data_IF_551714343788
#
_entry.id   IF_551714343788
#
_cell.length_a   1.000
_cell.length_b   1.000
_cell.length_c   1.000
_cell.angle_alpha   90.00
_cell.angle_beta   90.00
_cell.angle_gamma   90.00
#
_symmetry.space_group_name_H-M   'P 1'
#
loop_
_entity.id
_entity.type
_entity.pdbx_description
1 polymer ?
#
# COMPACT_ATOMS: atom_id res chain seq x y z
N UNK A 1 -13.68 14.12 -5.47
CA UNK A 1 -12.33 13.69 -4.37
C UNK A 1 -11.68 12.40 -4.62
N UNK A 2 -10.17 13.14 -4.47
CA UNK A 2 -8.88 12.02 -4.91
C UNK A 2 -7.82 12.37 -5.68
N UNK A 3 -7.95 13.70 -5.98
CA UNK A 3 -6.80 13.78 -7.10
C UNK A 3 -5.76 13.75 -6.84
N UNK A 4 -5.53 14.77 -5.41
CA UNK A 4 -4.39 14.81 -4.59
C UNK A 4 -3.42 13.29 -4.47
N UNK A 5 -4.48 12.24 -3.52
CA UNK A 5 -4.10 10.67 -3.32
C UNK A 5 -3.72 10.29 -4.54
N UNK A 6 -4.52 10.13 -5.81
CA UNK A 6 -4.43 9.63 -7.52
C UNK A 6 -2.57 9.88 -7.70
N UNK A 7 -2.55 11.52 -7.54
CA UNK A 7 -1.48 11.80 -8.23
C UNK A 7 -0.20 11.51 -6.92
N UNK A 8 -0.22 11.42 -5.39
CA UNK A 8 1.05 11.66 -4.66
C UNK A 8 0.73 9.65 -4.93
N UNK A 9 -0.01 8.64 -5.27
CA UNK A 9 0.06 6.96 -5.66
C UNK A 9 0.94 7.49 -6.94
N UNK A 10 0.12 7.66 -7.70
CA UNK A 10 0.95 7.55 -9.20
C UNK A 10 2.72 7.91 -8.70
N UNK A 11 2.89 9.11 -8.06
CA UNK A 11 4.22 9.72 -8.06
C UNK A 11 5.00 8.40 -6.96
N UNK A 12 4.43 7.55 -5.74
CA UNK A 12 5.28 6.69 -4.83
C UNK A 12 5.67 5.45 -6.05
N UNK A 13 4.52 5.57 -6.71
CA UNK A 13 5.05 3.71 -7.59
C UNK A 13 5.63 4.22 -8.10
N UNK A 14 5.91 5.34 -9.20
CA UNK A 14 6.84 5.58 -10.52
C UNK A 14 8.39 5.27 -9.52
N UNK A 15 8.55 5.72 -8.41
CA UNK A 15 10.02 5.99 -7.46
C UNK A 15 10.29 5.24 -6.77
N UNK A 16 9.11 3.95 -6.86
CA UNK A 16 9.15 3.26 -5.36
C UNK A 16 9.45 3.66 -3.81
N UNK A 17 8.80 4.45 -3.72
CA UNK A 17 8.41 5.51 -2.50
C UNK A 17 7.23 5.22 -1.51
N UNK A 18 7.56 4.92 -0.13
CA UNK A 18 6.29 5.39 0.67
C UNK A 18 6.19 6.54 0.69
N UNK A 19 4.24 7.05 1.16
CA UNK A 19 4.18 8.46 1.19
C UNK A 19 4.02 8.56 3.02
N UNK A 20 4.36 9.80 3.18
CA UNK A 20 4.01 10.43 4.39
C UNK A 20 2.95 11.36 4.50
N UNK A 21 1.72 11.36 5.28
CA UNK A 21 1.12 12.06 6.01
C UNK A 21 1.37 12.71 7.52
N UNK A 22 1.07 14.08 7.58
CA UNK A 22 1.42 14.60 9.05
C UNK A 22 0.05 14.03 9.78
N UNK A 23 -1.37 13.70 9.53
CA UNK A 23 -2.16 12.83 10.64
C UNK A 23 -2.86 11.85 9.90
N UNK A 24 -3.90 11.75 10.48
CA UNK A 24 -4.81 10.41 9.97
C UNK A 24 -5.54 10.85 9.06
N UNK A 25 -5.52 12.21 9.30
CA UNK A 25 -7.08 13.30 8.32
C UNK A 25 -7.26 12.90 6.77
N UNK A 26 -5.63 12.89 6.62
CA UNK A 26 -5.15 12.49 5.28
C UNK A 26 -4.82 11.79 4.65
N UNK A 27 -4.84 10.36 5.74
CA UNK A 27 -4.74 8.98 5.50
C UNK A 27 -6.53 8.66 4.67
N UNK A 28 -7.69 9.12 5.41
CA UNK A 28 -8.37 9.18 4.61
C UNK A 28 -8.77 9.41 3.39
N UNK A 29 -8.18 10.41 2.62
CA UNK A 29 -8.06 10.49 1.04
C UNK A 29 -7.60 9.24 0.56
N UNK A 30 -7.14 8.39 0.98
CA UNK A 30 -6.46 7.07 0.12
C UNK A 30 -7.49 6.06 0.27
N UNK A 31 -8.59 6.14 1.15
CA UNK A 31 -9.56 4.70 1.47
C UNK A 31 -9.79 3.76 0.39
N UNK A 32 -10.08 4.35 -0.83
CA UNK A 32 -10.64 3.98 -2.15
C UNK A 32 -9.32 3.26 -3.00
N UNK A 33 -8.01 3.24 -2.57
CA UNK A 33 -7.11 2.46 -2.62
C UNK A 33 -6.65 1.27 -1.94
N UNK A 34 -7.29 1.74 -0.43
CA UNK A 34 -6.83 0.86 0.60
C UNK A 34 -7.19 -0.67 0.66
N UNK A 35 -6.22 -1.34 1.13
CA UNK A 35 -6.19 -2.70 0.85
C UNK A 35 -6.66 -3.31 2.87
N UNK A 36 -6.03 -2.24 3.87
CA UNK A 36 -5.76 -2.80 4.95
C UNK A 36 -4.85 -1.70 5.36
N UNK A 37 -4.91 -1.18 6.87
CA UNK A 37 -4.27 -0.30 7.89
C UNK A 37 -3.56 -1.48 8.70
N UNK A 38 -2.40 -1.18 8.91
CA UNK A 38 -1.59 -1.19 9.59
C UNK A 38 -1.38 -0.40 10.85
N UNK A 39 -2.29 -0.69 12.16
CA UNK A 39 -2.60 0.13 13.64
C UNK A 39 -1.05 -0.88 14.51
N UNK A 40 -1.19 0.41 15.21
CA UNK A 40 0.15 0.22 16.97
C UNK A 40 -1.17 0.54 17.92
N UNK A 41 -0.56 -0.17 19.11
CA UNK A 41 -1.26 0.29 20.30
C UNK A 41 -0.98 1.73 20.62
N UNK A 42 0.44 2.72 20.43
CA UNK A 42 0.50 3.64 20.43
C UNK A 42 1.49 4.22 19.36
N UNK A 43 1.33 5.54 19.59
CA UNK A 43 2.48 6.24 17.72
C UNK A 43 3.52 6.27 18.00
N UNK A 44 4.37 5.37 16.98
CA UNK A 44 5.68 5.29 17.02
C UNK A 44 6.73 6.29 16.83
N UNK A 45 7.36 6.11 17.67
CA UNK A 45 8.64 6.81 17.46
C UNK A 45 9.21 7.15 15.96
N UNK A 46 9.98 8.27 16.19
CA UNK A 46 10.59 8.69 14.49
C UNK A 46 11.55 7.27 13.89
N UNK A 47 12.20 7.06 14.92
CA UNK A 47 13.45 5.82 14.62
C UNK A 47 12.69 4.39 14.23
N UNK A 48 11.33 4.13 14.97
CA UNK A 48 10.69 2.98 14.64
C UNK A 48 10.38 3.14 12.87
N UNK A 49 9.35 3.99 12.48
CA UNK A 49 8.74 4.77 11.56
C UNK A 49 9.79 4.93 10.33
N UNK A 50 11.20 4.73 10.66
CA UNK A 50 11.87 5.07 9.75
C UNK A 50 12.48 3.87 9.35
N UNK A 51 11.97 3.00 10.16
CA UNK A 51 13.04 1.55 10.04
C UNK A 51 11.36 1.15 9.50
N UNK A 52 10.01 1.11 9.22
CA UNK A 52 9.35 0.52 9.05
C UNK A 52 9.11 1.14 7.12
N UNK A 53 9.19 2.34 7.20
CA UNK A 53 9.80 3.19 5.94
C UNK A 53 10.43 2.73 4.98
N UNK A 54 11.36 2.11 5.50
CA UNK A 54 12.88 1.36 4.90
C UNK A 54 12.39 -0.03 4.24
N UNK A 55 11.61 -0.59 5.26
CA UNK A 55 10.87 -2.18 4.54
C UNK A 55 9.96 -2.29 3.83
N UNK A 56 9.16 -0.99 3.80
CA UNK A 56 8.04 -0.64 2.56
C UNK A 56 8.54 -0.66 1.53
N UNK A 57 9.34 0.35 1.96
CA UNK A 57 10.09 0.42 -0.07
C UNK A 57 10.79 -0.89 -0.49
N UNK A 58 11.04 -1.78 0.05
CA UNK A 58 11.59 -2.55 -0.62
C UNK A 58 10.49 -4.16 -0.98
N UNK A 59 9.50 -3.36 -0.02
CA UNK A 59 8.21 -4.67 -0.19
C UNK A 59 7.41 -4.14 -1.19
N UNK A 60 7.74 -2.50 -1.95
CA UNK A 60 6.69 -2.12 -2.99
C UNK A 60 7.73 -2.81 -4.24
N UNK A 61 8.71 -2.93 -4.15
CA UNK A 61 9.41 -3.70 -5.47
C UNK A 61 9.20 -5.52 -5.07
N UNK A 62 9.44 -6.09 -3.69
CA UNK A 62 9.15 -7.50 -4.15
C UNK A 62 8.38 -7.86 -3.99
N UNK A 63 7.03 -7.59 -3.85
CA UNK A 63 5.48 -7.34 -4.50
C UNK A 63 5.96 -7.91 -6.22
N UNK A 64 6.36 -7.30 -6.70
CA UNK A 64 6.45 -7.53 -8.44
C UNK A 64 6.88 -9.24 -8.80
N UNK A 65 8.15 -9.16 -7.82
CA UNK A 65 8.06 -10.94 -7.73
C UNK A 65 7.35 -11.87 -8.30
N UNK A 66 5.65 -11.65 -8.04
CA UNK A 66 4.70 -12.29 -8.50
C UNK A 66 4.11 -11.86 -9.78
N UNK A 67 4.63 -10.86 -10.43
CA UNK A 67 4.23 -10.35 -11.66
C UNK A 67 3.75 -11.10 -12.88
N UNK A 68 4.26 -12.12 -12.84
CA UNK A 68 3.82 -12.90 -13.94
C UNK A 68 2.45 -13.95 -13.54
N UNK A 69 2.36 -14.27 -12.47
CA UNK A 69 0.82 -14.85 -11.77
C UNK A 69 -0.31 -13.66 -11.36
N UNK A 70 0.22 -12.58 -11.36
CA UNK A 70 -0.89 -11.59 -11.92
C UNK A 70 -1.70 -11.64 -13.18
N UNK A 71 -0.71 -11.96 -14.62
CA UNK A 71 -0.60 -11.65 -15.95
C UNK A 71 -1.97 -13.03 -16.09
N UNK A 72 -1.45 -13.88 -15.85
CA UNK A 72 -2.03 -15.45 -15.68
C UNK A 72 -3.46 -15.24 -15.23
N UNK A 73 -3.83 -15.04 -14.04
CA UNK A 73 -4.79 -14.56 -12.98
C UNK A 73 -5.86 -13.17 -14.30
N UNK A 74 -5.19 -12.31 -14.58
CA UNK A 74 -6.15 -11.49 -15.82
C UNK A 74 -6.62 -12.15 -16.64
N UNK A 75 -5.83 -12.64 -17.20
CA UNK A 75 -6.11 -13.79 -18.76
C UNK A 75 -7.58 -14.37 -18.26
N UNK A 76 -7.50 -15.39 -16.96
CA UNK A 76 -8.65 -16.47 -16.18
C UNK A 76 -9.64 -15.99 -15.84
N UNK A 77 -9.65 -14.47 -14.84
CA UNK A 77 -10.35 -14.11 -14.15
C UNK A 77 -10.62 -12.78 -14.05
N UNK A 78 -10.08 -11.69 -14.68
CA UNK A 78 -10.01 -10.70 -15.16
C UNK A 78 -9.46 -9.81 -13.76
N UNK A 79 -10.16 -8.72 -13.81
CA UNK A 79 -9.64 -7.63 -13.05
C UNK A 79 -9.93 -8.03 -11.39
N UNK A 80 -11.03 -8.38 -11.24
CA UNK A 80 -11.51 -8.64 -10.08
C UNK A 80 -10.61 -9.93 -9.12
N UNK A 81 -10.56 -10.99 -9.97
CA UNK A 81 -9.40 -12.05 -9.75
C UNK A 81 -8.17 -11.42 -9.38
N UNK A 82 -7.41 -10.51 -9.76
CA UNK A 82 -6.39 -10.24 -9.37
C UNK A 82 -6.41 -9.39 -7.89
N UNK A 83 -7.54 -8.13 -7.93
CA UNK A 83 -7.38 -7.13 -6.98
C UNK A 83 -7.76 -8.82 -5.78
N UNK A 84 -8.57 -9.47 -5.67
CA UNK A 84 -8.53 -10.32 -4.56
C UNK A 84 -7.13 -11.25 -4.51
N UNK A 85 -6.38 -11.41 -5.47
CA UNK A 85 -4.83 -12.63 -5.15
C UNK A 85 -3.86 -11.11 -4.39
N UNK A 86 -4.05 -10.09 -5.00
CA UNK A 86 -3.30 -8.79 -4.62
C UNK A 86 -3.49 -8.45 -3.20
N UNK A 87 -4.64 -8.17 -3.03
CA UNK A 87 -4.94 -8.11 -1.69
C UNK A 87 -4.52 -9.44 -0.73
N UNK A 88 -4.50 -10.89 -1.02
CA UNK A 88 -4.28 -11.80 -0.59
C UNK A 88 -3.13 -11.77 -0.49
N UNK A 89 -1.80 -11.42 -0.90
CA UNK A 89 -0.60 -11.76 -1.32
C UNK A 89 -0.18 -10.40 -0.30
N UNK A 90 -0.39 -9.13 -0.60
CA UNK A 90 -0.08 -7.99 0.32
C UNK A 90 -0.47 -8.14 2.29
N UNK A 91 -1.62 -8.71 2.37
CA UNK A 91 -1.93 -9.23 3.80
C UNK A 91 -0.79 -9.90 4.14
N UNK A 92 -0.81 -11.20 3.51
CA UNK A 92 0.58 -11.99 3.65
C UNK A 92 2.07 -11.78 3.89
N UNK A 93 2.58 -10.67 3.18
CA UNK A 93 3.44 -9.97 3.26
C UNK A 93 4.17 -8.87 4.44
N UNK A 94 2.74 -8.50 4.62
CA UNK A 94 2.35 -7.33 5.64
C UNK A 94 2.46 -8.13 7.31
N UNK A 95 1.90 -9.58 7.47
CA UNK A 95 1.92 -9.84 8.79
C UNK A 95 3.69 -10.11 9.15
N UNK A 96 3.96 -10.50 7.72
CA UNK A 96 5.78 -10.94 7.90
C UNK A 96 6.42 -10.25 8.44
N UNK A 97 6.43 -8.68 7.80
CA UNK A 97 7.63 -7.77 8.06
C UNK A 97 6.75 -6.87 8.79
N UNK A 98 6.02 -6.56 9.09
CA UNK A 98 5.24 -5.51 10.00
C UNK A 98 4.66 -6.34 11.55
N UNK A 99 5.20 -7.63 11.64
CA UNK A 99 4.61 -8.43 12.68
C UNK A 99 4.18 -7.50 14.37
N UNK A 100 5.05 -6.29 14.27
CA UNK A 100 4.76 -5.95 15.29
C UNK A 100 3.56 -4.99 15.59
N UNK A 101 2.82 -4.69 14.75
CA UNK A 101 1.72 -4.28 14.04
C UNK A 101 0.14 -5.26 13.74
N UNK A 102 -0.67 -4.66 14.57
CA UNK A 102 -1.74 -5.31 13.94
C UNK A 102 -2.22 -4.98 12.90
N UNK A 103 -2.67 -5.50 12.00
CA UNK A 103 -3.31 -5.56 10.95
C UNK A 103 -5.41 -5.30 10.60
N UNK A 104 -5.69 -3.75 10.21
CA UNK A 104 -6.54 -3.98 10.56
C UNK A 104 -7.49 -4.03 12.11
N UNK A 105 -7.02 -4.42 13.16
CA UNK A 105 -7.23 -4.29 14.69
C UNK A 105 -6.89 -3.26 15.36
N UNK A 106 -7.30 -3.20 16.26
CA UNK A 106 -7.89 -1.59 17.44
C UNK A 106 -6.43 -0.82 17.35
N UNK A 107 -6.50 0.32 17.93
CA UNK A 107 -5.31 0.75 18.36
C UNK A 107 -5.29 2.57 17.62
N UNK A 108 -3.98 2.89 17.14
CA UNK A 108 -3.88 4.01 16.29
C UNK A 108 -3.33 3.73 14.76
N UNK A 109 -3.99 4.60 13.80
CA UNK A 109 -3.65 4.18 12.78
C UNK A 109 -2.43 4.42 12.66
N UNK A 110 -1.34 3.84 11.74
CA UNK A 110 0.23 3.91 11.18
C UNK A 110 0.46 3.92 9.95
N UNK A 111 -0.42 3.15 9.45
CA UNK A 111 -0.08 3.47 7.71
C UNK A 111 -1.71 2.61 7.13
N UNK A 112 -0.87 3.24 5.85
CA UNK A 112 -2.19 2.25 5.10
C UNK A 112 -1.61 1.89 3.98
N UNK A 113 -1.90 0.15 3.13
CA UNK A 113 -1.71 -0.36 2.72
C UNK A 113 -2.59 -0.21 0.96
N UNK A 114 -1.72 0.19 0.13
CA UNK A 114 -3.01 0.82 -1.14
C UNK A 114 -2.40 -0.01 -2.01
N UNK A 115 -3.38 -0.33 -3.02
CA UNK A 115 -3.35 -0.92 -4.15
C UNK A 115 -3.62 -0.17 -5.23
N UNK A 116 -2.83 0.20 -6.26
CA UNK A 116 -3.04 1.52 -7.19
C UNK A 116 -4.38 0.89 -8.33
N UNK A 117 -4.45 -0.14 -8.44
CA UNK A 117 -5.07 -0.96 -9.24
C UNK A 117 -6.91 -0.69 -8.69
N UNK A 118 -6.80 -0.96 -7.52
CA UNK A 118 -8.39 -0.98 -6.84
C UNK A 118 -8.81 0.23 -7.15
N UNK A 119 -8.47 1.66 -6.85
CA UNK A 119 -8.81 2.88 -7.50
C UNK A 119 -8.91 3.45 -8.64
N UNK A 120 -7.88 2.89 -9.50
CA UNK A 120 -7.56 3.31 -11.16
C UNK A 120 -5.98 3.98 -11.12
N UNK A 121 -5.77 4.33 -9.80
CA UNK A 121 -4.36 4.97 -9.59
C UNK A 121 -3.00 4.60 -10.52
N UNK A 122 -3.26 3.94 -10.75
CA UNK A 122 -2.20 2.86 -11.69
C UNK A 122 -1.55 3.80 -12.60
N UNK A 123 -0.01 4.08 -12.38
CA UNK A 123 -0.15 4.71 -13.57
C UNK A 123 0.42 4.68 -14.99
N UNK A 124 -0.51 3.00 -15.33
CA UNK A 124 -0.29 2.73 -16.48
C UNK A 124 -1.32 2.06 -16.95
N UNK A 125 -1.63 2.14 -18.09
CA UNK A 125 -2.93 1.11 -18.78
C UNK A 125 -2.92 -0.25 -18.81
N UNK A 126 -4.06 -0.96 -18.96
CA UNK A 126 -4.25 -2.43 -18.73
C UNK A 126 -3.45 -2.93 -20.02
N UNK A 127 -2.89 -4.08 -20.08
CA UNK A 127 -2.42 -4.66 -18.76
C UNK A 127 -1.02 -4.48 -17.73
N UNK A 128 -0.42 -3.23 -18.57
CA UNK A 128 1.04 -2.71 -17.74
C UNK A 128 0.70 -2.76 -16.55
N UNK A 129 -0.59 -1.60 -15.99
CA UNK A 129 -0.99 -1.34 -14.90
C UNK A 129 -1.06 -2.48 -13.57
N UNK A 130 -1.27 -4.08 -13.92
CA UNK A 130 -0.92 -4.86 -13.07
C UNK A 130 0.22 -4.60 -12.55
N UNK A 131 1.00 -4.81 -13.35
CA UNK A 131 2.83 -4.33 -12.82
C UNK A 131 2.89 -3.40 -12.10
N UNK A 132 2.22 -3.01 -11.40
CA UNK A 132 2.39 -1.77 -10.51
C UNK A 132 2.64 -2.52 -9.02
N UNK A 133 3.24 -2.19 -8.63
CA UNK A 133 3.39 -2.46 -7.19
C UNK A 133 2.20 -2.34 -5.97
N UNK A 134 2.24 -2.09 -4.89
CA UNK A 134 1.50 -1.74 -4.15
C UNK A 134 2.43 -0.30 -3.30
N UNK A 135 1.17 0.50 -2.52
CA UNK A 135 2.49 1.54 -1.68
C UNK A 135 1.92 2.00 -0.56
N UNK A 136 2.36 2.15 0.37
CA UNK A 136 2.42 2.68 1.59
C UNK A 136 2.20 3.44 1.98
N UNK A 137 1.25 4.56 2.94
CA UNK A 137 1.07 5.71 3.33
C UNK A 137 1.59 5.38 4.92
N UNK A 138 2.66 6.15 5.48
CA UNK A 138 2.81 6.35 7.00
C UNK A 138 2.47 7.90 7.54
N UNK A 139 1.52 8.13 8.57
CA UNK A 139 1.44 8.44 9.26
C UNK A 139 2.71 8.91 10.41
N UNK A 140 3.11 10.46 9.79
CA UNK A 140 4.17 10.86 10.71
C UNK A 140 4.05 12.18 11.04
N UNK A 141 3.84 12.56 12.43
CA UNK A 141 3.67 13.46 13.40
C UNK A 141 4.87 14.34 13.07
N UNK A 142 4.43 15.62 12.86
CA UNK A 142 5.94 16.59 13.01
C UNK A 142 5.33 17.55 14.28
N UNK A 143 6.89 16.96 14.92
CA UNK A 143 6.46 18.51 16.21
C UNK A 143 6.74 19.46 15.67
#
# INVERSE_FOLDING_TARGET
MGDAAHYAVTLASRFATPICVPDEGLLEEFTHLEVARLMAEQSPDPAETLRHMRIAAYSMVDFMRDAPSWVERLQEGGREAILRSRKEALLSDAQKRYWRLGVDEGGVAWASLLDPLKGGAAPYPEPFSILCGFVVVFVVKVE
#
